data_IF_693514887563
#
_entry.id   IF_693514887563
#
_cell.length_a   1.000
_cell.length_b   1.000
_cell.length_c   1.000
_cell.angle_alpha   90.00
_cell.angle_beta   90.00
_cell.angle_gamma   90.00
#
_symmetry.space_group_name_H-M   'P 1'
#
loop_
_entity.id
_entity.type
_entity.pdbx_description
1 polymer ?
#
# COMPACT_ATOMS: atom_id res chain seq x y z
N UNK A 1 3.05 -16.63 19.14
CA UNK A 1 2.68 -15.28 20.30
C UNK A 1 1.61 -15.96 21.12
N UNK A 2 1.81 -16.43 22.44
CA UNK A 2 1.36 -16.64 23.26
C UNK A 2 0.39 -15.85 24.13
N UNK A 3 -0.23 -16.25 24.71
CA UNK A 3 -1.59 -14.94 25.48
C UNK A 3 -0.99 -14.73 27.02
N UNK A 4 -0.09 -15.37 27.45
CA UNK A 4 0.62 -14.81 28.32
C UNK A 4 1.63 -13.45 27.62
N UNK A 5 2.22 -13.26 26.62
CA UNK A 5 2.90 -12.56 26.02
C UNK A 5 2.12 -11.12 25.30
N UNK A 6 0.94 -11.30 25.22
CA UNK A 6 -0.16 -10.44 24.63
C UNK A 6 -0.97 -10.02 25.89
N UNK A 7 -1.08 -10.83 26.97
CA UNK A 7 -1.57 -9.71 28.06
C UNK A 7 -0.37 -8.86 28.51
N UNK A 8 0.94 -9.30 28.52
CA UNK A 8 1.78 -8.01 28.86
C UNK A 8 2.10 -7.23 28.22
N UNK A 9 1.51 -7.00 27.15
CA UNK A 9 1.94 -5.82 25.67
C UNK A 9 0.27 -4.73 26.26
N UNK A 10 -0.55 -5.82 27.01
CA UNK A 10 -2.05 -4.81 27.03
C UNK A 10 -1.39 -4.26 28.01
N UNK A 11 -0.84 -5.04 29.35
CA UNK A 11 -0.66 -3.97 30.82
C UNK A 11 0.36 -3.54 30.44
N UNK A 12 1.65 -3.14 29.71
CA UNK A 12 2.27 -2.40 30.03
C UNK A 12 2.49 -1.72 28.63
N UNK A 13 1.48 -1.89 27.77
CA UNK A 13 1.72 -0.93 25.94
C UNK A 13 0.45 -0.16 25.82
N UNK A 14 -0.72 -0.67 26.23
CA UNK A 14 -2.05 -0.54 26.03
C UNK A 14 -2.53 -0.72 24.90
N UNK A 15 -1.91 -2.35 24.24
CA UNK A 15 -2.39 -3.13 23.02
C UNK A 15 -3.31 -3.81 23.43
N UNK A 16 -4.39 -4.02 22.97
CA UNK A 16 -5.48 -4.73 22.91
C UNK A 16 -4.98 -6.30 22.76
N UNK A 17 -5.16 -7.15 23.55
CA UNK A 17 -4.52 -8.51 23.34
C UNK A 17 -5.08 -9.50 22.35
N UNK A 18 -6.33 -8.87 21.72
CA UNK A 18 -7.36 -9.19 20.50
C UNK A 18 -6.56 -8.74 19.17
N UNK A 19 -6.56 -7.51 19.58
CA UNK A 19 -6.07 -6.48 18.31
C UNK A 19 -4.90 -7.68 17.29
N UNK A 20 -5.30 -7.54 15.83
CA UNK A 20 -4.02 -8.20 15.20
C UNK A 20 -3.02 -7.02 15.26
N UNK A 21 -1.55 -7.31 14.81
CA UNK A 21 -0.38 -6.99 15.02
C UNK A 21 0.61 -7.38 13.99
N UNK A 22 1.15 -6.45 13.06
CA UNK A 22 1.82 -6.96 11.84
C UNK A 22 3.10 -7.67 12.82
N UNK A 23 3.68 -8.62 11.77
CA UNK A 23 4.63 -9.85 12.41
C UNK A 23 6.14 -8.84 11.41
N UNK A 24 7.31 -8.98 12.16
CA UNK A 24 8.49 -9.17 11.60
C UNK A 24 8.89 -9.62 10.73
N UNK A 25 9.05 -9.27 9.45
CA UNK A 25 9.86 -10.85 8.19
C UNK A 25 11.31 -10.79 9.03
N UNK A 26 11.54 -11.89 8.59
CA UNK A 26 12.68 -12.38 8.97
C UNK A 26 13.97 -12.06 8.25
N UNK A 27 13.87 -11.66 6.74
CA UNK A 27 14.54 -11.20 5.46
C UNK A 27 13.78 -9.91 5.10
N UNK A 28 14.48 -8.74 5.43
CA UNK A 28 14.03 -7.19 4.95
C UNK A 28 13.70 -7.35 3.24
N UNK A 29 12.84 -6.57 2.72
CA UNK A 29 12.54 -6.44 1.23
C UNK A 29 13.84 -6.06 0.46
N UNK A 30 14.42 -4.70 0.87
CA UNK A 30 15.30 -4.70 0.70
C UNK A 30 17.26 -5.67 0.27
N UNK A 31 16.99 -6.06 1.32
CA UNK A 31 18.10 -7.09 1.48
C UNK A 31 17.93 -7.85 0.43
N UNK A 32 16.46 -8.54 -0.10
CA UNK A 32 15.88 -9.37 -1.00
C UNK A 32 15.58 -9.13 -2.68
N UNK A 33 15.87 -7.91 -2.81
CA UNK A 33 15.56 -6.71 -3.83
C UNK A 33 16.58 -7.14 -4.95
N UNK A 34 15.48 -7.36 -5.87
CA UNK A 34 16.53 -7.93 -7.18
C UNK A 34 16.63 -6.40 -7.84
N UNK A 35 17.77 -6.64 -8.86
CA UNK A 35 18.20 -5.37 -9.56
C UNK A 35 16.95 -5.65 -11.09
N UNK A 36 16.92 -4.00 -11.39
CA UNK A 36 16.22 -4.58 -12.65
C UNK A 36 17.09 -4.84 -13.72
N UNK A 37 16.25 -5.80 -14.87
CA UNK A 37 17.25 -5.80 -16.25
C UNK A 37 17.45 -4.64 -16.94
N UNK A 38 18.23 -4.53 -17.47
CA UNK A 38 18.32 -3.24 -18.60
C UNK A 38 17.79 -3.36 -19.44
N UNK A 39 16.53 -2.80 -18.94
CA UNK A 39 15.13 -2.83 -19.90
C UNK A 39 15.31 -1.22 -20.78
N UNK A 40 14.85 -0.70 -22.11
CA UNK A 40 14.66 0.25 -22.58
C UNK A 40 13.98 1.07 -22.17
N UNK A 41 14.17 2.65 -21.90
CA UNK A 41 13.00 2.94 -21.31
C UNK A 41 11.94 3.46 -22.31
N UNK A 42 10.74 3.26 -21.98
CA UNK A 42 9.56 3.64 -22.92
C UNK A 42 8.85 4.36 -22.21
N UNK A 43 8.94 6.03 -22.80
CA UNK A 43 8.12 7.06 -21.99
C UNK A 43 6.59 7.13 -22.44
N UNK A 44 5.67 7.01 -21.45
CA UNK A 44 3.87 7.02 -21.95
C UNK A 44 3.68 8.91 -21.96
N UNK A 45 2.47 9.04 -22.68
CA UNK A 45 1.92 10.41 -22.28
C UNK A 45 2.44 11.25 -21.11
N UNK A 46 1.98 10.28 -20.35
CA UNK A 46 1.74 10.71 -18.52
C UNK A 46 2.76 10.24 -18.23
N UNK A 47 3.57 9.64 -18.36
CA UNK A 47 4.31 8.33 -17.48
C UNK A 47 5.58 8.50 -17.91
N UNK A 48 6.68 8.61 -17.02
CA UNK A 48 7.90 8.15 -17.21
C UNK A 48 8.26 6.68 -17.21
N UNK A 49 9.13 6.40 -18.24
CA UNK A 49 9.26 4.90 -18.82
C UNK A 49 10.35 4.34 -17.70
N UNK A 50 10.48 4.97 -16.37
CA UNK A 50 11.53 4.49 -15.27
C UNK A 50 10.73 5.11 -13.98
N UNK A 51 11.13 3.59 -12.92
CA UNK A 51 10.33 4.07 -11.71
C UNK A 51 11.66 3.84 -10.53
N UNK A 52 11.26 4.35 -9.81
CA UNK A 52 12.26 4.55 -8.13
C UNK A 52 11.59 3.93 -7.18
N UNK A 53 12.06 3.05 -6.51
CA UNK A 53 10.99 2.19 -5.27
C UNK A 53 11.22 2.59 -3.89
N UNK A 54 10.75 3.51 -3.49
CA UNK A 54 10.57 3.52 -2.22
C UNK A 54 9.54 2.66 -1.25
N UNK A 55 10.93 2.03 -0.66
CA UNK A 55 10.24 0.65 -0.17
C UNK A 55 9.29 0.64 0.89
N UNK A 56 8.75 1.84 1.64
CA UNK A 56 8.24 2.23 2.81
C UNK A 56 9.07 1.13 3.92
N UNK A 57 8.44 1.73 5.32
CA UNK A 57 9.12 1.03 6.20
C UNK A 57 8.30 -0.22 6.59
N UNK A 58 6.70 -0.01 6.14
CA UNK A 58 5.98 -1.59 6.54
C UNK A 58 6.18 -2.34 5.59
N UNK A 59 6.11 -2.47 4.36
CA UNK A 59 7.11 -3.58 2.96
C UNK A 59 8.80 -3.93 3.71
N UNK A 60 8.99 -3.20 3.77
CA UNK A 60 10.43 -3.77 4.16
C UNK A 60 10.89 -4.41 5.42
N UNK A 61 10.06 -4.00 6.04
CA UNK A 61 10.13 -4.94 7.24
C UNK A 61 8.69 -6.03 7.74
N UNK A 62 7.21 -5.58 7.34
CA UNK A 62 6.35 -6.28 7.82
C UNK A 62 6.15 -7.46 6.96
N UNK A 63 6.31 -6.97 5.47
CA UNK A 63 5.87 -7.28 4.67
C UNK A 63 6.45 -7.06 3.07
N UNK A 64 7.92 -7.80 2.95
CA UNK A 64 8.77 -8.21 2.04
C UNK A 64 7.88 -8.73 0.96
N UNK A 65 6.81 -9.38 0.46
CA UNK A 65 6.10 -10.06 -0.64
C UNK A 65 5.65 -9.35 -1.43
N UNK A 66 5.19 -7.96 -0.76
CA UNK A 66 4.24 -6.60 -1.72
C UNK A 66 5.63 -6.06 -2.64
N UNK A 67 6.36 -6.17 -2.21
CA UNK A 67 7.44 -5.35 -2.91
C UNK A 67 8.42 -6.36 -4.10
N UNK A 68 8.40 -7.11 -3.45
CA UNK A 68 8.80 -8.87 -4.49
C UNK A 68 7.83 -8.68 -5.55
N UNK A 69 6.53 -8.21 -5.13
CA UNK A 69 5.28 -8.50 -6.14
C UNK A 69 5.71 -7.53 -6.83
N UNK A 70 5.96 -5.96 -6.48
CA UNK A 70 5.34 -5.26 -7.32
C UNK A 70 7.05 -5.01 -8.35
N UNK A 71 8.47 -5.67 -7.70
CA UNK A 71 9.19 -5.87 -8.73
C UNK A 71 9.13 -6.63 -10.39
N UNK A 72 8.74 -7.95 -9.47
CA UNK A 72 7.88 -9.12 -11.08
C UNK A 72 7.39 -8.51 -11.74
N UNK A 73 6.10 -7.50 -11.46
CA UNK A 73 5.43 -6.94 -12.25
C UNK A 73 5.77 -5.83 -13.24
N UNK A 74 6.77 -5.49 -12.19
CA UNK A 74 7.50 -4.40 -13.38
C UNK A 74 8.68 -5.00 -14.24
N UNK A 75 9.24 -5.91 -13.42
CA UNK A 75 9.98 -6.77 -15.01
C UNK A 75 9.41 -7.66 -16.17
N UNK A 76 8.05 -7.69 -15.79
CA UNK A 76 7.25 -8.38 -16.89
C UNK A 76 6.78 -7.70 -17.44
N UNK A 77 6.34 -6.61 -17.18
CA UNK A 77 6.27 -4.88 -18.56
C UNK A 77 7.46 -4.72 -18.83
N UNK A 78 8.94 -4.92 -18.59
CA UNK A 78 9.77 -4.78 -19.21
C UNK A 78 10.29 -3.35 -18.74
N UNK A 79 9.82 -2.54 -17.69
CA UNK A 79 10.09 -1.32 -16.68
C UNK A 79 11.24 -1.52 -16.24
N UNK A 80 12.22 -0.67 -16.42
CA UNK A 80 13.47 -0.77 -15.58
C UNK A 80 13.32 0.21 -14.23
N UNK A 81 13.79 -0.30 -13.29
CA UNK A 81 13.54 0.10 -12.22
C UNK A 81 15.28 0.11 -11.19
N UNK A 82 14.97 1.67 -10.19
CA UNK A 82 16.11 1.09 -9.16
C UNK A 82 15.45 1.70 -8.00
N UNK A 83 16.24 1.25 -6.98
CA UNK A 83 15.82 1.51 -5.26
C UNK A 83 15.98 2.83 -4.74
N UNK A 84 15.44 3.70 -3.99
CA UNK A 84 15.84 4.84 -3.71
C UNK A 84 16.92 4.28 -2.66
N UNK A 85 18.25 5.02 -2.62
CA UNK A 85 19.69 4.60 -2.31
C UNK A 85 19.16 4.79 -0.66
N UNK A 86 19.01 5.73 -0.02
CA UNK A 86 18.54 6.09 1.59
C UNK A 86 17.17 6.82 1.62
N UNK A 87 16.63 5.96 2.49
CA UNK A 87 15.28 6.11 3.05
C UNK A 87 15.24 6.07 4.39
N UNK A 88 13.95 6.45 4.90
CA UNK A 88 13.35 6.35 6.12
C UNK A 88 12.03 6.86 6.75
N UNK A 89 11.41 6.24 7.48
CA UNK A 89 9.87 6.29 7.41
C UNK A 89 9.46 7.27 6.88
N UNK A 90 8.13 7.39 5.90
CA UNK A 90 7.55 8.62 5.74
C UNK A 90 7.09 9.71 6.67
N UNK A 91 6.82 9.66 7.44
CA UNK A 91 6.47 10.36 8.25
C UNK A 91 5.09 10.10 9.02
N UNK A 92 3.97 9.47 8.40
CA UNK A 92 3.03 9.57 8.54
C UNK A 92 2.30 8.91 10.19
N UNK A 93 3.08 8.21 10.67
CA UNK A 93 2.47 7.72 11.81
C UNK A 93 3.14 8.98 12.90
N UNK A 94 4.11 9.99 12.49
CA UNK A 94 4.41 10.99 13.25
C UNK A 94 3.48 12.29 12.68
N UNK A 95 2.71 12.54 12.00
CA UNK A 95 1.95 13.20 11.50
C UNK A 95 0.65 12.89 12.36
N UNK A 96 0.48 11.67 11.86
CA UNK A 96 -0.90 11.57 12.97
C UNK A 96 -0.90 11.60 14.71
N UNK A 97 0.51 11.81 14.98
CA UNK A 97 0.30 12.35 16.48
C UNK A 97 0.76 13.15 17.03
N UNK A 98 0.53 14.32 15.53
CA UNK A 98 0.61 15.64 16.17
C UNK A 98 2.19 15.91 16.30
N UNK A 99 3.35 15.20 15.82
CA UNK A 99 4.83 15.42 16.15
C UNK A 99 5.47 16.18 14.91
N UNK A 100 5.17 16.93 14.69
CA UNK A 100 5.65 18.26 13.55
C UNK A 100 7.19 17.87 13.07
N UNK A 101 7.86 18.35 14.59
CA UNK A 101 9.26 17.93 14.45
C UNK A 101 9.38 16.80 13.89
N UNK A 102 9.53 15.94 14.27
CA UNK A 102 9.57 14.17 13.72
C UNK A 102 9.07 14.26 12.11
N UNK A 103 7.93 14.86 11.97
CA UNK A 103 7.83 15.28 10.57
C UNK A 103 8.96 15.71 9.50
N UNK A 104 9.39 16.90 10.07
CA UNK A 104 10.37 17.57 9.65
C UNK A 104 11.78 16.95 9.44
N UNK A 105 12.05 15.86 10.76
CA UNK A 105 12.95 15.06 10.23
C UNK A 105 13.45 14.19 9.22
N UNK A 106 12.03 13.01 9.18
CA UNK A 106 11.92 12.24 8.21
C UNK A 106 11.73 13.14 6.64
N UNK A 107 10.82 14.46 6.74
CA UNK A 107 11.24 15.16 5.77
C UNK A 107 12.80 15.39 5.00
N UNK A 108 13.61 15.78 5.97
CA UNK A 108 15.19 16.14 5.64
C UNK A 108 16.62 14.84 5.51
N UNK A 109 16.03 13.84 5.78
CA UNK A 109 16.49 12.78 5.14
C UNK A 109 15.61 12.11 3.99
N UNK A 110 14.25 12.10 3.47
CA UNK A 110 14.06 11.26 2.40
C UNK A 110 14.27 12.68 1.24
N UNK A 111 13.45 13.74 1.24
CA UNK A 111 13.32 14.48 0.27
C UNK A 111 14.60 15.05 -0.87
N UNK A 112 16.27 14.94 -0.05
CA UNK A 112 17.08 15.29 -1.39
C UNK A 112 17.54 13.95 -1.57
N UNK A 113 16.87 12.84 -1.39
CA UNK A 113 16.97 11.77 -2.65
C UNK A 113 15.88 11.46 -3.51
N UNK A 114 14.66 11.78 -3.05
CA UNK A 114 13.84 11.29 -3.51
C UNK A 114 13.57 12.55 -4.85
N UNK A 115 13.95 13.99 -4.39
CA UNK A 115 13.96 15.29 -5.55
C UNK A 115 15.31 14.35 -6.66
N UNK A 116 16.24 14.16 -6.17
CA UNK A 116 17.56 13.86 -7.08
C UNK A 116 16.74 12.81 -8.00
N UNK A 117 16.22 11.99 -8.26
CA UNK A 117 15.20 10.97 -9.06
C UNK A 117 14.08 11.53 -9.58
N UNK A 118 13.45 12.48 -8.82
CA UNK A 118 12.61 13.05 -10.05
C UNK A 118 13.12 14.05 -10.50
N UNK A 119 14.28 14.99 -10.42
CA UNK A 119 15.29 15.20 -11.41
C UNK A 119 15.90 14.53 -12.51
N UNK A 120 16.22 13.17 -12.35
CA UNK A 120 16.89 12.23 -13.38
C UNK A 120 15.54 11.36 -13.93
N UNK A 121 14.20 12.22 -13.66
CA UNK A 121 13.10 11.76 -14.40
C UNK A 121 12.57 10.47 -14.47
N UNK A 122 12.66 9.81 -12.97
CA UNK A 122 11.84 8.81 -12.39
C UNK A 122 10.85 9.11 -11.91
N UNK A 123 9.64 8.04 -12.37
CA UNK A 123 8.29 8.03 -11.27
C UNK A 123 8.76 7.58 -10.15
N UNK A 124 8.50 8.28 -8.92
CA UNK A 124 8.93 7.22 -7.67
C UNK A 124 7.48 6.52 -7.20
N UNK A 125 7.52 5.22 -7.20
CA UNK A 125 6.35 4.34 -6.19
C UNK A 125 6.59 3.85 -5.54
N UNK A 126 5.64 4.10 -4.14
CA UNK A 126 5.02 3.72 -3.39
C UNK A 126 4.31 2.51 -2.95
N UNK A 127 4.17 1.22 -2.39
CA UNK A 127 3.53 0.21 -2.54
C UNK A 127 2.49 0.12 -1.40
N UNK A 128 2.48 1.58 -0.25
CA UNK A 128 1.50 1.74 0.62
C UNK A 128 1.11 3.26 0.51
N UNK A 129 -0.27 3.27 0.30
CA UNK A 129 -1.51 4.52 0.73
C UNK A 129 -1.08 5.80 1.16
N UNK A 130 -0.87 5.19 2.50
CA UNK A 130 -0.23 6.04 3.63
C UNK A 130 1.29 7.47 3.22
N UNK A 131 2.14 6.27 2.25
CA UNK A 131 3.32 7.11 2.39
C UNK A 131 3.02 8.04 1.05
N UNK A 132 2.39 7.64 -0.22
CA UNK A 132 1.84 8.21 -1.69
C UNK A 132 1.44 9.43 -0.95
N UNK A 133 0.11 9.46 0.20
CA UNK A 133 -0.74 10.46 0.25
C UNK A 133 0.36 11.46 1.14
N UNK A 134 1.14 10.87 1.91
CA UNK A 134 2.24 11.93 2.55
C UNK A 134 3.44 12.57 1.59
N UNK A 135 3.99 12.62 0.59
CA UNK A 135 4.95 12.66 -0.39
C UNK A 135 4.17 13.75 -1.42
N UNK A 136 2.46 13.18 -1.50
CA UNK A 136 1.59 14.30 -2.69
C UNK A 136 0.99 15.25 -2.04
N UNK A 137 0.66 14.98 -1.02
CA UNK A 137 -0.39 15.98 -0.16
C UNK A 137 -0.02 16.75 1.58
N UNK A 138 0.81 16.07 2.03
CA UNK A 138 1.00 16.56 3.12
C UNK A 138 1.67 17.23 3.78
N UNK A 139 3.23 16.47 2.91
CA UNK A 139 4.39 17.22 3.22
C UNK A 139 4.75 18.13 2.10
N UNK A 140 3.78 18.68 0.93
CA UNK A 140 3.80 19.84 0.06
C UNK A 140 2.37 21.31 1.03
N UNK A 141 1.76 20.54 1.55
CA UNK A 141 0.93 21.34 2.30
C UNK A 141 1.67 22.07 3.84
N UNK A 142 2.25 20.87 4.34
CA UNK A 142 3.42 21.46 5.37
C UNK A 142 4.77 22.31 4.69
N UNK A 143 4.80 21.98 3.82
CA UNK A 143 6.47 22.86 3.55
C UNK A 143 5.96 23.61 1.88
N UNK A 144 4.95 24.61 2.20
CA UNK A 144 4.76 24.74 0.64
C UNK A 144 5.82 25.88 0.22
N UNK A 145 6.71 26.13 0.48
CA UNK A 145 7.90 26.90 -0.18
C UNK A 145 8.84 25.72 -0.44
N UNK A 146 9.15 24.63 0.15
CA UNK A 146 10.24 23.87 -0.30
C UNK A 146 9.79 23.39 -1.55
N UNK A 147 10.57 23.60 -2.82
CA UNK A 147 10.71 23.56 -4.07
C UNK A 147 11.08 22.06 -4.17
N UNK A 148 12.05 21.14 -3.51
CA UNK A 148 12.23 19.89 -4.05
C UNK A 148 11.03 19.28 -3.12
N UNK A 149 10.13 19.55 -2.56
CA UNK A 149 9.00 18.70 -1.39
C UNK A 149 7.94 18.87 -3.12
N UNK A 150 7.76 19.92 -3.24
CA UNK A 150 7.01 20.17 -5.00
C UNK A 150 7.50 19.10 -6.09
N UNK A 151 8.90 19.37 -6.10
CA UNK A 151 8.80 18.42 -7.12
C UNK A 151 8.82 17.11 -6.85
N UNK A 152 8.85 16.20 -5.78
CA UNK A 152 8.45 14.95 -5.46
C UNK A 152 7.19 14.96 -5.50
N UNK A 153 6.18 15.58 -5.07
CA UNK A 153 4.95 15.65 -5.27
C UNK A 153 4.70 14.74 -6.84
N UNK A 154 5.07 15.82 -7.77
CA UNK A 154 4.65 15.57 -8.95
C UNK A 154 5.50 14.06 -9.83
N UNK A 155 6.16 13.77 -9.23
CA UNK A 155 7.19 12.36 -9.56
C UNK A 155 6.29 11.45 -8.28
N UNK A 156 5.79 11.54 -7.73
CA UNK A 156 5.19 10.71 -6.78
C UNK A 156 4.09 9.51 -7.02
N UNK A 157 3.85 8.61 -7.57
CA UNK A 157 2.86 7.44 -7.86
C UNK A 157 2.36 6.59 -6.54
N UNK A 158 1.14 6.18 -6.84
CA UNK A 158 0.56 5.22 -6.32
C UNK A 158 0.70 3.69 -7.42
N UNK A 159 1.34 2.55 -7.26
CA UNK A 159 1.45 2.12 -8.13
C UNK A 159 0.48 1.57 -9.34
N UNK A 160 -1.00 1.06 -8.97
CA UNK A 160 -1.87 1.11 -10.13
C UNK A 160 -2.10 2.44 -10.76
N UNK A 161 -2.26 3.82 -10.13
CA UNK A 161 -2.49 5.02 -10.53
C UNK A 161 -1.55 4.40 -12.29
N UNK A 162 0.14 4.18 -11.95
CA UNK A 162 1.08 4.27 -12.51
C UNK A 162 0.53 3.46 -13.64
N UNK A 163 0.30 2.13 -13.05
CA UNK A 163 -0.22 0.74 -14.17
C UNK A 163 -1.32 1.22 -15.05
N UNK A 164 -2.80 1.81 -14.59
CA UNK A 164 -3.48 2.25 -15.37
C UNK A 164 -2.83 3.88 -16.44
N UNK A 165 -2.00 4.56 -15.47
CA UNK A 165 -1.44 5.58 -16.89
C UNK A 165 -1.14 4.90 -18.03
N UNK A 166 -0.07 3.65 -17.65
CA UNK A 166 0.70 3.00 -18.85
C UNK A 166 -0.39 1.97 -19.84
N UNK A 167 -1.32 1.55 -19.20
CA UNK A 167 -2.27 0.96 -19.73
C UNK A 167 -3.03 1.83 -20.76
N UNK A 168 -3.37 2.75 -20.58
CA UNK A 168 -3.66 3.99 -21.29
C UNK A 168 -2.66 4.05 -22.53
N UNK A 169 -1.56 4.12 -22.42
CA UNK A 169 -0.59 4.77 -23.39
C UNK A 169 -0.53 3.54 -24.20
N UNK A 170 -1.32 2.47 -23.52
CA UNK A 170 -0.50 0.80 -24.35
C UNK A 170 0.47 0.72 -24.21
N UNK A 171 1.43 0.90 -23.09
CA UNK A 171 2.75 0.47 -22.14
C UNK A 171 2.49 -0.48 -21.22
N UNK A 172 1.31 -1.35 -21.09
CA UNK A 172 1.19 -1.75 -19.84
C UNK A 172 0.87 -3.47 -20.93
N UNK A 173 1.46 -4.65 -20.63
CA UNK A 173 0.95 -5.64 -20.93
C UNK A 173 -0.40 -6.51 -20.27
N UNK A 174 -1.04 -7.05 -20.89
CA UNK A 174 -2.29 -7.05 -20.34
C UNK A 174 -2.49 -8.91 -20.76
N UNK A 175 -1.34 -9.46 -20.63
CA UNK A 175 -1.73 -10.86 -21.11
C UNK A 175 -1.75 -11.62 -20.05
N UNK A 176 -2.88 -11.34 -19.18
CA UNK A 176 -3.42 -12.20 -17.67
C UNK A 176 -3.64 -13.52 -18.10
N UNK A 177 -2.58 -14.50 -17.42
CA UNK A 177 -3.02 -15.96 -17.30
C UNK A 177 -4.19 -16.88 -16.88
N UNK A 178 -4.81 -16.20 -15.57
CA UNK A 178 -5.17 -16.92 -14.84
C UNK A 178 -6.57 -15.81 -14.36
N UNK A 179 -7.43 -15.77 -14.16
CA UNK A 179 -8.80 -15.73 -13.32
C UNK A 179 -8.62 -14.99 -12.05
N UNK A 180 -9.15 -14.07 -11.45
CA UNK A 180 -9.19 -14.02 -9.91
C UNK A 180 -10.11 -14.35 -8.91
N UNK A 181 -11.33 -14.56 -10.01
CA UNK A 181 -12.33 -15.29 -9.31
C UNK A 181 -13.16 -14.32 -8.63
N UNK A 182 -13.50 -14.30 -7.78
CA UNK A 182 -14.19 -13.31 -7.07
C UNK A 182 -13.59 -12.28 -6.18
N UNK A 183 -12.89 -11.48 -5.36
CA UNK A 183 -12.47 -10.17 -5.04
C UNK A 183 -13.58 -9.26 -4.66
N UNK A 184 -13.83 -9.16 -3.35
CA UNK A 184 -13.83 -7.82 -2.45
C UNK A 184 -13.13 -7.15 -1.59
N UNK A 185 -12.86 -5.82 -2.60
CA UNK A 185 -11.56 -4.97 -2.70
C UNK A 185 -12.34 -3.72 -1.70
N UNK A 186 -11.32 -3.50 -0.83
CA UNK A 186 -11.29 -2.47 0.21
C UNK A 186 -10.53 -0.85 -0.05
N UNK A 187 -10.95 0.04 -0.53
CA UNK A 187 -10.70 1.66 -0.95
C UNK A 187 -10.53 2.16 0.37
N UNK A 188 -8.50 1.71 0.99
CA UNK A 188 -8.15 2.30 2.16
C UNK A 188 -8.60 4.27 2.25
N UNK A 189 -8.83 4.63 3.55
CA UNK A 189 -8.98 6.23 3.33
C UNK A 189 -7.66 6.95 2.89
N UNK A 190 -6.84 6.40 2.97
CA UNK A 190 -5.54 7.39 2.28
C UNK A 190 -5.11 7.07 0.81
N UNK A 191 -5.95 6.31 0.23
CA UNK A 191 -6.08 6.05 -1.04
C UNK A 191 -7.44 6.99 -1.63
N UNK A 192 -8.01 7.15 -0.92
CA UNK A 192 -9.36 8.20 -0.84
C UNK A 192 -9.01 9.79 -1.19
N UNK A 193 -8.74 9.86 -0.21
CA UNK A 193 -8.32 11.61 0.23
C UNK A 193 -7.23 12.12 -1.13
N UNK A 194 -6.64 11.20 -2.05
CA UNK A 194 -5.58 11.27 -2.51
C UNK A 194 -6.64 11.48 -4.11
N UNK A 195 -7.92 11.91 -3.95
CA UNK A 195 -8.66 11.79 -5.34
C UNK A 195 -7.99 11.27 -6.48
N UNK A 196 -7.51 10.43 -6.75
CA UNK A 196 -6.68 9.92 -7.66
C UNK A 196 -7.78 8.62 -8.60
N UNK A 197 -8.81 8.50 -8.17
CA UNK A 197 -10.07 7.76 -8.22
C UNK A 197 -9.65 5.95 -8.02
N UNK A 198 -10.57 4.91 -8.78
CA UNK A 198 -10.33 4.02 -8.46
C UNK A 198 -9.37 2.55 -9.07
N UNK A 199 -8.39 3.27 -8.96
CA UNK A 199 -7.31 2.53 -10.15
C UNK A 199 -7.01 1.76 -9.50
N UNK A 200 -6.81 0.81 -8.28
CA UNK A 200 -6.90 -0.47 -7.91
C UNK A 200 -7.71 -1.52 -8.80
N UNK A 201 -8.95 -0.63 -8.52
CA UNK A 201 -10.61 -1.41 -9.23
C UNK A 201 -10.32 -1.23 -10.66
N UNK A 202 -9.80 -0.20 -11.55
CA UNK A 202 -9.81 -0.53 -12.88
C UNK A 202 -8.40 -1.26 -13.36
N UNK A 203 -7.81 -1.38 -12.64
CA UNK A 203 -6.46 -2.53 -13.10
C UNK A 203 -7.29 -4.01 -12.93
N UNK A 204 -7.75 -4.36 -11.71
CA UNK A 204 -7.82 -5.45 -11.19
C UNK A 204 -9.48 -5.93 -12.10
N UNK A 205 -10.56 -5.07 -12.53
CA UNK A 205 -11.00 -5.26 -13.62
C UNK A 205 -10.81 -5.96 -14.75
N UNK A 206 -9.27 -5.47 -15.24
CA UNK A 206 -8.95 -5.57 -16.58
C UNK A 206 -8.60 -7.59 -16.46
N UNK A 207 -8.22 -8.07 -15.46
CA UNK A 207 -7.96 -9.19 -15.37
C UNK A 207 -9.52 -10.27 -16.21
N UNK A 208 -9.44 -11.08 -16.98
CA UNK A 208 -10.62 -11.58 -17.45
C UNK A 208 -11.40 -12.37 -16.47
N UNK A 209 -12.80 -12.64 -16.20
CA UNK A 209 -13.68 -13.59 -15.75
C UNK A 209 -13.45 -13.58 -14.29
N UNK A 210 -13.44 -12.24 -13.80
CA UNK A 210 -12.90 -11.60 -12.22
C UNK A 210 -14.04 -10.66 -12.02
N UNK A 211 -15.03 -10.89 -11.24
CA UNK A 211 -15.90 -10.54 -10.51
C UNK A 211 -15.21 -9.52 -9.52
N UNK A 212 -15.16 -8.32 -9.22
CA UNK A 212 -14.98 -7.21 -8.28
C UNK A 212 -16.17 -6.82 -7.44
N UNK A 213 -16.19 -6.70 -6.32
CA UNK A 213 -16.75 -6.45 -5.19
C UNK A 213 -15.98 -4.77 -4.43
N UNK A 214 -16.56 -3.82 -4.71
CA UNK A 214 -16.03 -2.25 -4.39
C UNK A 214 -16.45 -1.56 -3.00
N UNK A 215 -15.79 -2.33 -1.75
CA UNK A 215 -16.38 -1.36 -0.38
C UNK A 215 -15.60 -0.16 -0.46
N UNK A 216 -15.94 0.98 -0.14
CA UNK A 216 -15.99 2.50 0.05
C UNK A 216 -16.28 2.77 1.69
N UNK A 217 -15.49 2.27 2.84
CA UNK A 217 -16.19 2.68 3.48
C UNK A 217 -14.98 2.61 4.93
N UNK A 218 -14.76 3.35 5.91
CA UNK A 218 -13.99 3.42 7.34
C UNK A 218 -13.78 1.86 7.66
N UNK A 219 -12.61 1.20 7.72
CA UNK A 219 -12.53 -0.13 8.44
C UNK A 219 -12.36 -0.03 9.62
N UNK A 220 -12.38 0.98 10.41
CA UNK A 220 -12.24 1.22 11.88
C UNK A 220 -10.53 0.91 12.39
N UNK A 221 -10.04 0.77 11.63
CA UNK A 221 -8.04 0.42 11.92
C UNK A 221 -7.76 1.68 12.56
N UNK A 222 -7.46 2.93 11.39
CA UNK A 222 -7.39 4.17 11.34
C UNK A 222 -6.10 4.20 12.60
N UNK A 223 -5.04 4.04 12.18
CA UNK A 223 -3.49 3.99 12.59
C UNK A 223 -3.04 2.91 13.77
N UNK A 224 -2.99 3.53 15.04
CA UNK A 224 -2.96 3.16 16.08
C UNK A 224 -3.98 3.11 16.94
N UNK A 225 -5.26 3.14 16.72
CA UNK A 225 -6.58 3.37 17.11
C UNK A 225 -7.18 2.06 17.25
N UNK A 226 -7.19 1.21 15.98
CA UNK A 226 -7.63 0.06 16.10
C UNK A 226 -7.34 -1.06 16.95
N UNK A 227 -5.94 -0.88 17.31
CA UNK A 227 -4.89 -1.77 18.64
C UNK A 227 -4.66 -1.14 20.02
N UNK A 228 -5.46 0.26 20.06
CA UNK A 228 -5.41 0.51 21.64
C UNK A 228 -6.18 -0.27 22.49
N UNK A 229 -6.45 -0.87 23.58
CA UNK A 229 -7.09 -1.74 24.37
C UNK A 229 -8.40 -0.43 24.53
N UNK A 230 -8.43 0.79 25.06
CA UNK A 230 -9.16 1.45 25.08
C UNK A 230 -10.25 1.95 23.88
N UNK A 231 -9.81 1.64 22.65
CA UNK A 231 -10.03 1.56 21.75
C UNK A 231 -10.67 1.06 20.58
N UNK A 232 -10.05 -0.40 21.02
CA UNK A 232 -9.94 -1.83 20.15
C UNK A 232 -11.73 -2.21 19.67
N UNK A 233 -12.74 -2.06 21.13
CA UNK A 233 -13.71 -2.39 21.08
C UNK A 233 -14.74 -1.62 19.90
N UNK A 234 -14.56 -0.15 19.83
CA UNK A 234 -14.93 1.09 19.36
C UNK A 234 -14.40 0.63 17.69
N UNK A 235 -13.36 0.57 17.59
CA UNK A 235 -12.91 0.31 15.92
C UNK A 235 -13.94 -1.03 15.23
N UNK A 236 -13.79 -2.18 16.10
CA UNK A 236 -14.49 -3.16 15.92
C UNK A 236 -16.22 -2.73 15.64
N UNK A 237 -16.39 -2.24 15.97
CA UNK A 237 -17.84 -1.51 15.81
C UNK A 237 -18.08 -0.80 14.52
N UNK A 238 -16.91 0.14 14.52
CA UNK A 238 -17.24 1.21 13.60
C UNK A 238 -16.94 -0.01 11.89
N UNK A 239 -15.65 -0.75 12.06
CA UNK A 239 -15.82 -1.30 10.86
C UNK A 239 -16.18 -2.85 10.57
N UNK A 240 -17.90 -2.95 11.78
CA UNK A 240 -18.65 -4.02 11.28
C UNK A 240 -19.21 -3.53 10.32
N UNK A 241 -19.77 -2.50 9.52
CA UNK A 241 -20.55 -2.76 7.81
C UNK A 241 -19.59 -2.76 6.95
N UNK A 242 -18.04 -2.67 7.20
CA UNK A 242 -17.21 -2.88 6.28
C UNK A 242 -17.18 -4.91 6.48
N UNK A 243 -17.05 -4.71 7.27
CA UNK A 243 -17.06 -6.63 7.61
C UNK A 243 -17.58 -7.73 6.60
N UNK A 244 -19.06 -6.62 6.81
CA UNK A 244 -20.26 -7.36 6.55
C UNK A 244 -20.15 -7.64 4.52
N UNK A 245 -19.99 -6.34 4.23
CA UNK A 245 -20.00 -5.49 3.14
C UNK A 245 -18.78 -6.55 2.34
N UNK A 246 -17.41 -6.96 2.88
CA UNK A 246 -16.38 -7.24 1.92
C UNK A 246 -16.87 -9.04 2.17
N UNK A 247 -18.32 -9.47 3.08
CA UNK A 247 -17.77 -10.51 3.26
C UNK A 247 -19.75 -10.89 1.93
N UNK A 248 -20.24 -9.92 1.41
CA UNK A 248 -21.02 -10.21 0.45
C UNK A 248 -20.59 -11.27 -0.80
N UNK A 249 -21.57 -12.09 -1.20
CA UNK A 249 -21.40 -13.16 -2.07
C UNK A 249 -20.33 -13.90 -2.19
N UNK A 250 -19.52 -14.03 -0.90
CA UNK A 250 -18.51 -15.45 -0.20
C UNK A 250 -17.70 -15.47 -1.15
N UNK A 251 -16.58 -14.00 -1.47
CA UNK A 251 -15.55 -13.80 -2.43
C UNK A 251 -14.09 -15.00 -2.04
N UNK A 252 -14.08 -15.33 -2.84
CA UNK A 252 -12.51 -15.91 -2.67
C UNK A 252 -11.00 -15.19 -2.19
N UNK A 253 -11.45 -14.01 -2.50
CA UNK A 253 -10.19 -13.03 -1.95
C UNK A 253 -10.71 -11.54 -1.34
N UNK A 254 -10.03 -11.05 -0.35
CA UNK A 254 -10.47 -10.05 0.35
C UNK A 254 -9.41 -8.97 -0.19
N UNK A 255 -9.33 -7.88 -0.31
CA UNK A 255 -7.97 -6.83 -0.83
C UNK A 255 -8.12 -5.36 -0.30
N UNK A 256 -7.18 -5.12 -0.05
CA UNK A 256 -7.03 -3.43 0.33
C UNK A 256 -5.85 -3.18 -0.35
N UNK A 257 -5.27 -1.44 -0.79
CA UNK A 257 -3.81 -1.20 -0.49
C UNK A 257 -3.12 -0.86 0.48
N UNK A 258 -4.11 -1.02 1.49
CA UNK A 258 -3.35 -1.15 2.78
C UNK A 258 -3.93 -1.81 3.78
N UNK A 259 -2.83 -2.84 3.84
CA UNK A 259 -2.50 -3.69 4.75
C UNK A 259 -2.76 -4.03 5.89
N UNK A 260 -2.79 -3.29 6.33
CA UNK A 260 -3.14 -2.60 8.20
C UNK A 260 -4.99 -2.97 8.13
N UNK A 261 -5.28 -2.86 7.12
CA UNK A 261 -6.77 -2.27 7.30
C UNK A 261 -7.67 -3.88 6.52
N UNK A 262 -6.56 -4.21 5.52
CA UNK A 262 -6.91 -5.84 4.93
C UNK A 262 -7.21 -6.72 6.40
N UNK A 263 -5.93 -6.76 7.39
CA UNK A 263 -6.38 -7.53 8.39
C UNK A 263 -6.88 -7.21 8.83
N UNK A 264 -7.45 -6.22 9.65
CA UNK A 264 -8.56 -5.66 10.41
C UNK A 264 -9.55 -5.83 9.77
N UNK A 265 -10.08 -6.30 9.07
CA UNK A 265 -11.44 -6.27 8.08
C UNK A 265 -11.26 -7.99 7.89
N UNK A 266 -10.33 -8.69 7.47
CA UNK A 266 -10.46 -10.53 8.06
C UNK A 266 -10.42 -10.36 9.67
N UNK A 267 -9.87 -10.10 10.58
CA UNK A 267 -9.79 -10.19 11.79
C UNK A 267 -11.51 -9.71 12.15
N UNK A 268 -11.75 -8.75 11.67
CA UNK A 268 -13.19 -8.57 11.91
C UNK A 268 -14.11 -9.39 11.34
N UNK A 269 -14.24 -10.37 10.32
CA UNK A 269 -15.15 -10.91 9.43
C UNK A 269 -15.00 -12.13 10.41
N UNK A 270 -13.31 -12.60 11.03
CA UNK A 270 -13.66 -13.89 11.37
C UNK A 270 -14.47 -14.34 13.01
N UNK A 271 -13.88 -12.67 13.34
CA UNK A 271 -14.71 -12.68 15.06
C UNK A 271 -16.34 -12.13 15.54
N UNK A 272 -16.95 -12.20 13.70
CA UNK A 272 -18.46 -11.68 13.61
C UNK A 272 -18.63 -13.28 12.52
N UNK A 273 -18.03 -14.07 12.78
CA UNK A 273 -18.83 -15.45 12.12
C UNK A 273 -18.78 -15.42 10.90
N UNK A 274 -17.90 -14.46 9.92
CA UNK A 274 -18.11 -14.31 8.37
C UNK A 274 -17.27 -15.52 7.96
N UNK A 275 -17.84 -16.10 6.46
CA UNK A 275 -16.82 -16.72 5.64
C UNK A 275 -15.55 -15.78 5.39
N UNK A 276 -14.42 -17.02 5.93
CA UNK A 276 -13.10 -16.65 5.39
C UNK A 276 -12.67 -16.87 3.94
N UNK A 277 -12.07 -15.38 4.07
CA UNK A 277 -11.43 -15.34 2.53
C UNK A 277 -10.03 -14.88 2.42
N UNK A 278 -9.26 -15.47 1.49
CA UNK A 278 -7.41 -14.93 1.63
C UNK A 278 -7.91 -14.13 1.58
N UNK A 279 -6.82 -12.99 2.39
CA UNK A 279 -6.53 -12.06 2.22
C UNK A 279 -5.08 -11.71 1.40
N UNK A 280 -4.84 -10.67 0.18
CA UNK A 280 -4.06 -10.87 -0.40
C UNK A 280 -4.01 -9.15 -0.98
N UNK A 281 -2.79 -8.96 -1.10
CA UNK A 281 -2.70 -7.67 -1.32
C UNK A 281 -2.85 -7.14 -3.23
N UNK A 282 -3.08 -6.12 -3.23
CA UNK A 282 -3.98 -6.35 -4.62
C UNK A 282 -2.74 -6.25 -5.98
N UNK A 283 -1.47 -5.95 -5.36
CA UNK A 283 -0.31 -6.26 -6.19
C UNK A 283 0.00 -7.87 -6.46
N UNK A 284 -0.48 -8.88 -5.10
CA UNK A 284 -0.25 -10.13 -5.25
C UNK A 284 -1.44 -11.04 -5.93
N UNK A 285 -2.62 -10.12 -6.10
CA UNK A 285 -3.09 -10.29 -7.27
C UNK A 285 -3.02 -10.47 -8.40
N UNK A 286 -2.36 -9.36 -8.58
CA UNK A 286 -2.23 -8.75 -10.22
C UNK A 286 -1.21 -9.92 -10.57
N UNK A 287 -0.16 -10.16 -10.01
CA UNK A 287 0.96 -11.06 -9.86
C UNK A 287 0.47 -12.39 -10.30
N UNK A 288 -0.47 -12.82 -9.40
CA UNK A 288 -1.12 -14.16 -9.69
C UNK A 288 -1.76 -14.12 -10.82
N UNK A 289 -2.74 -12.90 -11.59
CA UNK A 289 -3.30 -13.39 -12.66
C UNK A 289 -2.06 -13.22 -14.14
N UNK A 290 -0.60 -12.23 -13.89
CA UNK A 290 -0.07 -12.65 -14.67
C UNK A 290 1.11 -13.99 -14.87
N UNK A 291 0.68 -14.63 -13.77
CA UNK A 291 1.07 -16.23 -13.49
C UNK A 291 3.08 -16.04 -13.43
N UNK A 292 3.34 -15.15 -12.73
CA UNK A 292 4.89 -14.69 -12.51
C UNK A 292 5.39 -14.76 -11.26
#
# INVERSE_FOLDING_TARGET
KTQATRGLLENVLGVDKKAWLPEFASTKFRSGAKKSADYAVKEGKNTPGKVAIYSTCYVNYNEPGIGHDLLAILDHNEIPYVMVDKEACCGMPKLEQGDLEGVAEKKAINIPHLAKLAREGYAILTPIPSCTLMYKQELPLMFPDCADTQLVKQAMWDPFEYFVARNRDGLLKIDFKHSLGHISYHIPCHSRVQNVGRKTADMLQLVPDTKLNVVERCSGHAGTYGVKKEFHANSMKIGKPVFKAMANDEPDYISSDCQLAGHHIAQGMEENGLKKAEMAHPLTLLRKAYAI
#
